data_IF_644999669414
#
_entry.id   IF_644999669414
#
_cell.length_a   1.000
_cell.length_b   1.000
_cell.length_c   1.000
_cell.angle_alpha   90.00
_cell.angle_beta   90.00
_cell.angle_gamma   90.00
#
_symmetry.space_group_name_H-M   'P 1'
#
loop_
_entity.id
_entity.type
_entity.pdbx_description
1 polymer ?
#
# COMPACT_ATOMS: atom_id res chain seq x y z
N UNK A 1 -16.50 13.82 23.98
CA UNK A 1 -15.83 12.84 23.16
C UNK A 1 -14.39 13.57 22.45
N UNK A 2 -13.39 12.62 22.87
CA UNK A 2 -11.73 12.88 23.39
C UNK A 2 -11.60 12.20 21.34
N UNK A 3 -11.53 13.23 20.73
CA UNK A 3 -10.85 12.93 19.15
C UNK A 3 -9.33 12.24 19.61
N UNK A 4 -9.11 11.08 20.34
CA UNK A 4 -7.60 10.78 20.05
C UNK A 4 -7.03 10.67 17.94
N UNK A 5 -6.10 11.81 18.59
CA UNK A 5 -5.68 12.21 17.06
C UNK A 5 -4.45 10.93 16.87
N UNK A 6 -4.73 10.14 16.51
CA UNK A 6 -3.43 9.10 15.87
C UNK A 6 -2.52 9.86 15.38
N UNK A 7 -1.43 9.52 16.31
CA UNK A 7 -0.66 10.26 15.64
C UNK A 7 -0.18 9.41 14.50
N UNK A 8 0.66 9.89 13.56
CA UNK A 8 1.06 8.94 11.95
C UNK A 8 2.05 8.71 12.74
N UNK A 9 2.72 7.11 12.50
CA UNK A 9 4.27 6.42 13.02
C UNK A 9 4.37 6.07 11.65
N UNK A 10 5.73 6.94 12.10
CA UNK A 10 6.59 6.83 10.40
C UNK A 10 7.48 5.34 10.54
N UNK A 11 6.61 4.84 9.01
CA UNK A 11 7.19 3.13 8.96
C UNK A 11 8.65 3.16 8.23
N UNK A 12 9.96 2.76 8.84
CA UNK A 12 11.02 3.01 8.69
C UNK A 12 11.62 1.83 8.01
N UNK A 13 11.74 1.81 7.30
CA UNK A 13 12.51 0.22 6.52
C UNK A 13 13.78 0.61 5.88
N UNK A 14 14.80 -0.46 6.23
CA UNK A 14 16.27 -0.75 5.52
C UNK A 14 15.43 -1.60 4.23
N UNK A 15 16.23 -0.75 3.22
CA UNK A 15 16.11 -1.13 1.47
C UNK A 15 17.45 -1.32 1.02
N UNK A 16 17.67 -1.74 -0.23
CA UNK A 16 19.03 -1.24 -1.37
C UNK A 16 18.07 0.40 -1.91
N UNK A 17 19.10 0.65 -2.51
CA UNK A 17 18.94 1.95 -3.51
C UNK A 17 18.22 1.94 -4.59
N UNK A 18 18.70 0.32 -4.93
CA UNK A 18 17.76 -0.36 -6.24
C UNK A 18 16.03 -0.73 -5.66
N UNK A 19 16.03 -1.49 -4.64
CA UNK A 19 14.84 -1.71 -4.14
C UNK A 19 14.32 -0.41 -4.50
N UNK A 20 14.70 0.53 -3.40
CA UNK A 20 14.08 2.06 -3.55
C UNK A 20 13.03 2.39 -4.52
N UNK A 21 14.51 2.33 -5.33
CA UNK A 21 13.90 3.28 -7.11
C UNK A 21 13.23 2.18 -7.85
N UNK A 22 12.96 0.77 -7.67
CA UNK A 22 12.17 -0.05 -8.32
C UNK A 22 10.58 0.08 -7.69
N UNK A 23 10.68 0.22 -6.21
CA UNK A 23 8.99 0.43 -5.71
C UNK A 23 8.65 1.67 -6.30
N UNK A 24 9.43 2.88 -5.65
CA UNK A 24 8.86 3.81 -6.14
C UNK A 24 8.21 4.03 -7.43
N UNK A 25 9.38 3.82 -8.55
CA UNK A 25 8.71 3.41 -9.98
C UNK A 25 7.38 3.03 -10.54
N UNK A 26 7.82 2.01 -9.97
CA UNK A 26 6.35 0.64 -10.02
C UNK A 26 4.95 1.54 -9.62
N UNK A 27 5.39 2.52 -8.21
CA UNK A 27 4.21 3.11 -7.63
C UNK A 27 3.59 4.65 -8.75
N UNK A 28 4.50 4.99 -8.81
CA UNK A 28 4.89 6.34 -9.95
C UNK A 28 4.07 5.68 -11.24
N UNK A 29 4.47 4.33 -12.26
CA UNK A 29 3.92 4.27 -13.55
C UNK A 29 2.31 4.01 -12.84
N UNK A 30 1.80 2.85 -11.92
CA UNK A 30 0.38 3.27 -11.26
C UNK A 30 -0.14 3.92 -10.82
N UNK A 31 0.06 5.24 -10.86
CA UNK A 31 -0.58 6.55 -10.35
C UNK A 31 -0.87 6.33 -9.12
N UNK A 32 -0.46 5.63 -7.88
CA UNK A 32 -0.32 5.34 -6.18
C UNK A 32 0.87 5.51 -5.72
N UNK A 33 0.74 5.92 -4.43
CA UNK A 33 1.73 6.04 -3.35
C UNK A 33 2.44 4.65 -2.87
N UNK A 34 3.72 4.41 -2.83
CA UNK A 34 4.42 2.83 -1.89
C UNK A 34 3.83 2.82 -0.82
N UNK A 35 3.12 4.13 -0.05
CA UNK A 35 2.65 3.51 1.24
C UNK A 35 0.98 3.15 1.15
N UNK A 36 0.46 3.52 -0.12
CA UNK A 36 -1.01 2.61 -0.39
C UNK A 36 -0.64 1.19 -0.78
N UNK A 37 -0.03 0.96 -1.67
CA UNK A 37 0.64 -0.15 -2.17
C UNK A 37 1.10 -1.66 -1.04
N UNK A 38 1.71 -0.57 0.37
CA UNK A 38 2.19 -1.32 1.63
C UNK A 38 1.03 -1.86 2.10
N UNK A 39 0.06 -0.78 2.05
CA UNK A 39 -1.32 -0.98 2.90
C UNK A 39 -2.14 -1.88 2.67
N UNK A 40 -2.17 -2.48 1.05
CA UNK A 40 -2.94 -2.93 0.35
C UNK A 40 -2.59 -4.18 0.54
N UNK A 41 -0.96 -5.06 0.51
CA UNK A 41 -0.31 -5.81 0.70
C UNK A 41 -0.46 -6.56 2.39
N UNK A 42 -0.50 -5.32 3.20
CA UNK A 42 -0.65 -5.96 4.57
C UNK A 42 -2.44 -7.25 4.85
N UNK A 43 -3.08 -6.84 3.78
CA UNK A 43 -3.79 -7.87 3.77
C UNK A 43 -3.92 -9.08 3.41
N UNK A 44 -2.81 -9.05 2.14
CA UNK A 44 -2.23 -10.52 1.72
C UNK A 44 -1.02 -10.98 2.16
N UNK A 45 -0.26 -10.67 3.52
CA UNK A 45 0.60 -10.41 4.69
C UNK A 45 0.00 -10.99 5.54
N UNK A 46 -1.37 -11.08 5.48
CA UNK A 46 -2.16 -11.68 6.53
C UNK A 46 -1.60 -13.20 6.11
N UNK A 47 -0.62 -13.79 6.49
CA UNK A 47 -0.26 -15.59 6.89
C UNK A 47 -1.40 -16.44 7.22
N UNK A 48 -2.74 -16.15 7.95
CA UNK A 48 -3.98 -16.62 8.28
C UNK A 48 -4.94 -16.52 7.21
N UNK A 49 -4.73 -16.07 6.34
CA UNK A 49 -5.60 -15.92 5.17
C UNK A 49 -5.35 -16.68 4.22
N UNK A 50 -6.32 -17.78 3.71
CA UNK A 50 -5.58 -19.03 2.65
C UNK A 50 -5.03 -18.16 1.24
N UNK A 51 -3.81 -18.51 1.16
CA UNK A 51 -2.97 -17.97 -0.06
C UNK A 51 -3.78 -18.18 -1.27
N UNK A 52 -4.79 -17.01 -1.59
CA UNK A 52 -5.49 -17.31 -2.98
C UNK A 52 -4.22 -18.27 -4.41
N UNK A 53 -5.06 -19.43 -4.58
CA UNK A 53 -4.74 -20.10 -6.00
C UNK A 53 -4.38 -18.74 -7.36
N UNK A 54 -5.15 -17.56 -6.64
CA UNK A 54 -4.94 -16.92 -8.29
C UNK A 54 -3.24 -16.49 -8.35
N UNK A 55 -3.30 -16.39 -10.01
CA UNK A 55 -2.06 -15.73 -10.49
C UNK A 55 -1.50 -14.46 -9.96
N UNK A 56 -0.46 -14.83 -9.60
CA UNK A 56 0.62 -13.64 -8.99
C UNK A 56 -0.12 -11.90 -9.75
N UNK A 57 0.17 -12.08 -11.00
CA UNK A 57 -0.91 -10.81 -11.76
C UNK A 57 -1.80 -9.88 -11.15
N UNK A 58 -2.95 -10.73 -10.83
CA UNK A 58 -4.20 -10.64 -10.65
C UNK A 58 -4.37 -10.58 -9.13
N UNK A 59 -3.62 -10.88 -8.70
CA UNK A 59 -3.41 -10.58 -7.22
C UNK A 59 -2.64 -9.10 -7.22
N UNK A 60 -1.81 -8.95 -8.05
CA UNK A 60 -0.69 -7.41 -8.35
C UNK A 60 -2.01 -6.77 -8.64
N UNK A 61 -3.04 -7.03 -9.34
CA UNK A 61 -4.07 -5.66 -10.10
C UNK A 61 -5.06 -5.41 -8.73
N UNK A 62 -5.04 -6.36 -7.83
CA UNK A 62 -6.36 -6.22 -6.40
C UNK A 62 -5.40 -5.23 -5.87
N UNK A 63 -3.85 -5.31 -5.66
CA UNK A 63 -3.50 -4.85 -4.71
C UNK A 63 -3.24 -3.48 -5.59
N UNK A 64 -3.02 -3.03 -6.58
CA UNK A 64 -3.35 -1.98 -7.18
C UNK A 64 -4.46 -0.81 -6.79
N UNK A 65 -5.93 -1.60 -7.28
CA UNK A 65 -6.99 -1.08 -6.68
C UNK A 65 -7.23 -1.04 -5.66
N UNK A 66 -6.89 -1.18 -4.88
CA UNK A 66 -7.10 -1.03 -3.30
C UNK A 66 -6.14 0.32 -2.97
N UNK A 67 -4.95 0.30 -3.30
CA UNK A 67 -4.21 1.03 -3.23
C UNK A 67 -4.54 2.39 -3.83
N UNK A 68 -4.96 2.57 -5.04
CA UNK A 68 -5.73 3.59 -5.73
C UNK A 68 -6.78 4.23 -4.43
N UNK A 69 -7.78 3.20 -4.24
CA UNK A 69 -8.76 3.40 -3.01
C UNK A 69 -8.07 3.92 -1.77
N UNK A 70 -7.34 3.65 -1.31
CA UNK A 70 -6.58 4.41 -0.43
C UNK A 70 -5.93 5.70 -0.39
N UNK A 71 -5.59 5.54 -1.35
CA UNK A 71 -5.11 6.77 -1.68
C UNK A 71 -6.13 8.28 -1.81
N UNK A 72 -6.58 7.86 -2.90
CA UNK A 72 -8.39 8.77 -3.28
C UNK A 72 -9.06 9.07 -1.99
N UNK A 73 -8.95 7.85 -1.03
CA UNK A 73 -9.76 9.03 0.81
C UNK A 73 -8.50 9.17 1.31
N UNK A 74 -7.33 9.42 1.54
CA UNK A 74 -6.41 10.17 1.92
C UNK A 74 -6.49 11.77 1.41
N UNK A 75 -6.36 11.85 0.16
CA UNK A 75 -6.88 12.88 -0.77
C UNK A 75 -7.95 14.00 -0.29
N UNK A 76 -9.20 12.77 -0.44
CA UNK A 76 -10.30 13.66 0.14
C UNK A 76 -10.23 14.17 1.51
N UNK A 77 -10.04 13.15 2.83
CA UNK A 77 -9.84 13.58 3.63
C UNK A 77 -8.46 14.82 4.26
N UNK A 78 -7.74 15.13 3.24
CA UNK A 78 -6.92 16.64 3.10
C UNK A 78 -7.27 17.88 2.55
N UNK A 79 -8.05 17.65 1.81
CA UNK A 79 -8.90 19.32 1.77
C UNK A 79 -10.52 19.31 2.64
#
# INVERSE_FOLDING_TARGET
MTTTTQQRKALHAYLSDDAHEQWHTFAAQEGVSVSAVLEALATELDFTADTSDAPMKERLSEVVAIARRTDATRRRRRR
#
